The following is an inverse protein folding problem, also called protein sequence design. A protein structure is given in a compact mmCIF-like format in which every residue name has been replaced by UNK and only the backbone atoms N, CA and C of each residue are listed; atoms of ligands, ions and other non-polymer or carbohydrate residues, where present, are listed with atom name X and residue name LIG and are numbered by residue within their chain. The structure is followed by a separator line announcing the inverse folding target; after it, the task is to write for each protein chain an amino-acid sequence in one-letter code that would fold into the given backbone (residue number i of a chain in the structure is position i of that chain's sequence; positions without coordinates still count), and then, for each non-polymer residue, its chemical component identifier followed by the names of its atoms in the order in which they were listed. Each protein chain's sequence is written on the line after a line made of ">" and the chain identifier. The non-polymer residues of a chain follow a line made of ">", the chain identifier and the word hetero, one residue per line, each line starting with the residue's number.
data_IF_361606866842
#
_entry.id   IF_361606866842
#
_cell.length_a   1.000
_cell.length_b   1.000
_cell.length_c   1.000
_cell.angle_alpha   90.00
_cell.angle_beta   90.00
_cell.angle_gamma   90.00
#
_symmetry.space_group_name_H-M   'P 1'
#
loop_
_entity.id
_entity.type
_entity.pdbx_description
1 polymer ?
#
# COMPACT_ATOMS: atom_id res chain seq x y z
N UNK A 1 -41.73 -14.29 -27.24
CA UNK A 1 -40.22 -14.48 -26.74
C UNK A 1 -39.58 -13.58 -26.26
N UNK A 2 -39.39 -12.53 -25.16
CA UNK A 2 -38.55 -11.94 -24.89
C UNK A 2 -37.42 -12.48 -25.01
N UNK A 3 -36.58 -11.93 -25.33
CA UNK A 3 -34.98 -12.70 -25.63
C UNK A 3 -34.27 -12.36 -23.67
N UNK A 4 -33.99 -13.41 -23.38
CA UNK A 4 -33.59 -14.01 -22.03
C UNK A 4 -31.95 -12.48 -21.99
N UNK A 5 -32.08 -11.67 -21.09
CA UNK A 5 -31.41 -10.47 -20.60
C UNK A 5 -30.10 -11.39 -19.92
N UNK A 6 -29.05 -11.50 -20.54
CA UNK A 6 -27.49 -11.95 -20.41
C UNK A 6 -26.67 -10.76 -20.02
N UNK A 7 -26.27 -10.97 -18.79
CA UNK A 7 -25.42 -10.30 -17.83
C UNK A 7 -24.13 -10.94 -17.98
N UNK A 8 -22.61 -9.90 -18.61
CA UNK A 8 -21.47 -10.65 -18.33
C UNK A 8 -21.16 -10.48 -16.97
N UNK A 9 -20.58 -11.73 -16.54
CA UNK A 9 -19.78 -11.73 -15.01
C UNK A 9 -18.05 -11.87 -15.40
N UNK A 10 -17.75 -10.80 -14.69
CA UNK A 10 -16.02 -11.25 -14.50
C UNK A 10 -15.27 -10.71 -13.36
N UNK A 11 -14.25 -11.11 -13.20
CA UNK A 11 -13.36 -11.31 -11.32
C UNK A 11 -12.43 -9.72 -11.71
N UNK A 12 -12.81 -8.91 -10.95
CA UNK A 12 -11.47 -8.68 -10.65
C UNK A 12 -10.51 -8.77 -9.82
N UNK A 13 -9.27 -8.65 -10.15
CA UNK A 13 -8.12 -9.27 -9.32
C UNK A 13 -7.55 -8.22 -8.83
N UNK A 14 -7.44 -7.84 -7.99
CA UNK A 14 -6.39 -7.07 -6.83
C UNK A 14 -4.92 -7.68 -6.04
N UNK A 15 -4.18 -7.36 -5.89
CA UNK A 15 -2.57 -7.67 -5.34
C UNK A 15 -2.63 -6.86 -4.58
N UNK A 16 -3.22 -7.00 -3.29
CA UNK A 16 -2.90 -6.49 -2.11
C UNK A 16 -1.20 -6.16 -1.18
N UNK A 17 -0.33 -6.53 -2.09
CA UNK A 17 0.99 -6.51 -1.53
C UNK A 17 1.51 -5.56 -3.08
N UNK A 18 1.12 -4.70 -3.69
CA UNK A 18 1.46 -4.19 -4.79
C UNK A 18 2.63 -4.02 -5.16
N UNK A 19 2.47 -5.65 -5.88
CA UNK A 19 3.65 -6.27 -6.68
C UNK A 19 4.98 -7.10 -5.50
N UNK A 20 4.64 -6.45 -4.20
CA UNK A 20 5.57 -7.09 -3.22
C UNK A 20 5.92 -8.38 -3.40
N UNK A 21 4.89 -9.15 -3.55
CA UNK A 21 4.84 -10.97 -2.88
C UNK A 21 5.57 -11.10 -4.36
N UNK A 22 5.69 -10.52 -5.76
CA UNK A 22 6.44 -11.09 -6.64
C UNK A 22 7.76 -10.65 -6.15
N UNK A 23 8.89 -9.97 -6.10
CA UNK A 23 9.72 -9.76 -5.50
C UNK A 23 9.91 -10.71 -4.59
N UNK A 24 9.45 -10.73 -3.37
CA UNK A 24 9.60 -11.55 -2.05
C UNK A 24 9.75 -12.74 -1.79
N UNK A 25 8.92 -13.19 -2.56
CA UNK A 25 8.30 -14.49 -2.24
C UNK A 25 9.08 -15.55 -2.37
N UNK A 26 10.00 -15.41 -3.42
CA UNK A 26 11.26 -16.71 -3.44
C UNK A 26 11.69 -16.94 -2.41
N UNK A 27 12.48 -15.54 -1.44
CA UNK A 27 13.29 -15.62 -0.70
C UNK A 27 13.11 -15.98 0.19
N UNK A 28 11.66 -15.26 1.15
CA UNK A 28 10.48 -15.75 2.17
C UNK A 28 9.95 -17.03 2.24
N UNK A 29 9.25 -17.26 0.88
CA UNK A 29 8.38 -18.46 1.24
C UNK A 29 9.30 -19.76 0.12
N UNK A 30 10.16 -19.49 0.00
CA UNK A 30 11.24 -21.05 -0.83
C UNK A 30 10.68 -21.12 -2.24
N UNK A 31 9.83 -19.65 -2.62
CA UNK A 31 8.80 -20.37 -3.90
C UNK A 31 8.21 -18.90 -4.42
N UNK A 32 8.06 -19.04 -5.46
CA UNK A 32 7.61 -17.42 -6.25
C UNK A 32 6.07 -17.54 -6.24
N UNK A 33 5.23 -16.57 -5.62
CA UNK A 33 4.01 -16.51 -5.90
C UNK A 33 3.94 -14.98 -6.39
N UNK A 34 2.67 -14.67 -8.04
CA UNK A 34 2.63 -13.38 -8.17
C UNK A 34 2.16 -12.56 -7.68
N UNK A 35 1.48 -12.66 -6.59
CA UNK A 35 0.31 -11.80 -5.67
C UNK A 35 0.12 -11.98 -4.34
N UNK A 36 -0.39 -11.31 -3.78
CA UNK A 36 -1.37 -11.51 -2.69
C UNK A 36 -2.66 -11.32 -2.84
N UNK A 37 -3.73 -12.54 -3.35
CA UNK A 37 -4.93 -12.33 -4.31
C UNK A 37 -6.19 -11.57 -3.23
N UNK A 38 -6.86 -10.68 -3.65
CA UNK A 38 -8.06 -10.21 -3.41
C UNK A 38 -9.14 -10.24 -4.54
N UNK A 39 -10.10 -10.60 -4.05
CA UNK A 39 -10.86 -10.44 -5.95
C UNK A 39 -12.24 -9.97 -5.50
N UNK A 40 -12.90 -9.34 -6.13
CA UNK A 40 -14.54 -9.16 -6.48
C UNK A 40 -15.19 -9.84 -7.64
N UNK A 41 -16.43 -9.63 -7.60
CA UNK A 41 -17.05 -10.36 -8.53
C UNK A 41 -17.96 -8.93 -9.18
N UNK A 42 -18.00 -8.65 -10.56
CA UNK A 42 -18.53 -7.42 -11.52
C UNK A 42 -19.71 -8.01 -12.14
N UNK A 43 -20.70 -7.82 -11.82
CA UNK A 43 -22.23 -8.01 -12.31
C UNK A 43 -23.24 -6.95 -12.66
N UNK A 44 -24.16 -6.75 -13.17
CA UNK A 44 -25.25 -5.77 -13.61
C UNK A 44 -24.66 -4.40 -13.08
N UNK A 45 -23.31 -3.62 -13.69
CA UNK A 45 -22.70 -2.70 -13.32
C UNK A 45 -22.04 -2.67 -12.37
N UNK A 46 -22.17 -3.75 -11.15
CA UNK A 46 -21.68 -3.43 -9.78
C UNK A 46 -20.52 -4.26 -9.61
N UNK A 47 -20.19 -4.07 -8.33
CA UNK A 47 -19.00 -5.00 -7.82
C UNK A 47 -18.90 -5.12 -6.44
N UNK A 48 -18.91 -6.48 -6.37
CA UNK A 48 -19.65 -7.17 -5.16
C UNK A 48 -18.08 -7.76 -4.22
N UNK A 49 -17.71 -7.92 -3.36
CA UNK A 49 -16.78 -8.30 -2.52
C UNK A 49 -16.91 -8.65 -0.92
N UNK A 50 -16.25 -9.64 0.05
CA UNK A 50 -16.64 -9.59 1.18
C UNK A 50 -15.24 -8.61 1.60
N UNK A 51 -15.68 -8.13 2.91
CA UNK A 51 -14.99 -6.66 2.96
C UNK A 51 -15.28 -6.33 4.86
N UNK A 52 -15.55 -7.67 5.79
CA UNK A 52 -16.44 -6.83 6.87
C UNK A 52 -17.44 -7.50 6.73
N UNK A 53 -18.04 -7.91 6.02
CA UNK A 53 -19.71 -8.20 5.47
C UNK A 53 -19.61 -8.29 3.79
N UNK A 54 -20.85 -8.65 3.42
CA UNK A 54 -20.97 -8.55 2.01
C UNK A 54 -20.91 -7.12 1.74
N UNK A 55 -19.96 -6.53 0.73
CA UNK A 55 -20.11 -5.36 0.49
C UNK A 55 -20.72 -5.16 -1.14
N UNK A 56 -20.90 -4.33 -1.43
CA UNK A 56 -20.96 -3.81 -2.63
C UNK A 56 -20.71 -2.57 -3.53
N UNK A 57 -20.21 -1.87 -4.48
CA UNK A 57 -19.92 -0.78 -5.01
C UNK A 57 -20.24 -0.46 -6.81
N UNK A 58 -20.06 0.70 -7.40
CA UNK A 58 -19.98 0.75 -8.60
C UNK A 58 -18.18 -0.03 -8.85
N UNK A 59 -18.61 -0.25 -10.04
CA UNK A 59 -17.27 -1.09 -10.73
C UNK A 59 -16.03 0.19 -10.79
N UNK A 60 -14.98 -0.64 -10.52
CA UNK A 60 -13.74 0.41 -9.68
C UNK A 60 -13.70 1.63 -9.00
N UNK A 61 -14.68 1.53 -8.50
CA UNK A 61 -15.24 2.05 -7.07
C UNK A 61 -14.69 1.60 -5.88
N UNK A 62 -13.97 0.14 -6.20
CA UNK A 62 -13.90 -0.32 -4.24
C UNK A 62 -12.88 0.08 -3.71
N UNK A 63 -12.62 0.07 -2.54
CA UNK A 63 -11.66 0.34 -1.43
C UNK A 63 -10.22 -0.48 -1.95
N UNK A 64 -10.13 -1.11 -2.90
CA UNK A 64 -8.58 -2.20 -3.37
C UNK A 64 -8.08 -1.27 -4.66
N UNK A 65 -8.89 0.33 -4.98
CA UNK A 65 -8.18 0.75 -6.42
C UNK A 65 -8.46 0.43 -7.67
N UNK A 66 -7.27 0.48 -8.32
CA UNK A 66 -7.44 -0.57 -9.74
C UNK A 66 -7.12 -1.72 -9.87
N UNK A 67 -8.26 -2.97 -10.49
CA UNK A 67 -7.80 -4.09 -10.62
C UNK A 67 -6.59 -4.36 -11.30
N UNK A 68 -5.54 -5.49 -11.13
CA UNK A 68 -4.33 -5.63 -11.56
C UNK A 68 -4.59 -6.44 -12.71
N UNK A 69 -5.95 -7.30 -12.49
CA UNK A 69 -6.09 -8.33 -13.94
C UNK A 69 -8.18 -7.90 -13.95
N UNK A 70 -8.41 -7.96 -15.14
CA UNK A 70 -9.94 -8.60 -15.25
C UNK A 70 -10.23 -9.84 -16.12
N UNK A 71 -10.94 -10.91 -15.13
CA UNK A 71 -11.27 -11.97 -15.73
C UNK A 71 -12.72 -12.13 -16.42
N UNK A 72 -13.18 -12.69 -17.61
CA UNK A 72 -14.47 -12.80 -17.99
C UNK A 72 -14.41 -14.40 -17.28
N UNK A 73 -15.63 -14.60 -16.63
CA UNK A 73 -16.06 -15.62 -16.26
C UNK A 73 -16.62 -16.45 -16.93
N UNK A 74 -17.88 -15.58 -17.66
CA UNK A 74 -19.29 -16.03 -18.38
C UNK A 74 -20.34 -15.18 -18.64
N UNK A 75 -21.04 -15.25 -18.91
CA UNK A 75 -22.27 -14.75 -18.92
C UNK A 75 -23.74 -15.45 -18.00
N UNK A 76 -24.29 -14.45 -17.07
CA UNK A 76 -25.37 -15.28 -16.59
C UNK A 76 -26.68 -14.86 -17.15
N UNK A 77 -27.96 -15.60 -16.67
CA UNK A 77 -29.63 -15.14 -17.15
C UNK A 77 -30.02 -14.78 -15.62
N UNK A 78 -29.35 -15.08 -14.96
CA UNK A 78 -30.03 -14.74 -13.33
C UNK A 78 -30.28 -13.35 -13.13
N UNK A 79 -31.50 -12.68 -12.81
CA UNK A 79 -31.82 -11.28 -12.24
C UNK A 79 -31.12 -10.65 -11.18
N UNK A 80 -30.61 -9.52 -11.03
CA UNK A 80 -29.91 -8.98 -10.15
C UNK A 80 -31.12 -9.51 -8.77
N UNK A 81 -31.99 -9.55 -8.56
CA UNK A 81 -33.06 -9.78 -7.28
C UNK A 81 -32.85 -11.04 -6.74
N UNK A 82 -32.57 -11.92 -7.82
CA UNK A 82 -32.24 -13.31 -7.18
C UNK A 82 -31.04 -13.37 -6.57
N UNK A 83 -30.43 -12.86 -7.48
CA UNK A 83 -28.76 -12.74 -6.93
C UNK A 83 -28.62 -12.15 -5.46
N UNK A 84 -29.39 -10.78 -5.42
CA UNK A 84 -29.54 -10.34 -4.19
C UNK A 84 -30.25 -10.80 -3.25
N UNK A 85 -30.65 -11.90 -3.48
CA UNK A 85 -31.83 -12.73 -1.95
C UNK A 85 -30.09 -13.74 -1.99
N UNK A 86 -29.57 -14.61 -3.15
CA UNK A 86 -29.08 -15.54 -2.73
C UNK A 86 -27.55 -14.62 -1.90
N UNK A 87 -27.28 -13.58 -2.16
CA UNK A 87 -25.97 -12.84 -1.08
C UNK A 87 -26.89 -12.76 0.12
N UNK A 88 -28.08 -12.47 0.28
CA UNK A 88 -28.85 -12.31 1.45
C UNK A 88 -28.60 -13.48 2.45
N UNK A 89 -28.87 -14.80 1.57
CA UNK A 89 -28.75 -15.97 2.47
C UNK A 89 -27.41 -16.48 3.01
N UNK A 90 -26.46 -16.08 1.84
CA UNK A 90 -24.91 -16.14 2.31
C UNK A 90 -24.36 -15.53 3.08
N UNK A 91 -24.93 -14.44 3.78
CA UNK A 91 -24.42 -12.97 4.29
C UNK A 91 -24.12 -13.44 5.46
N UNK A 92 -24.56 -14.68 6.17
CA UNK A 92 -24.45 -15.07 7.06
C UNK A 92 -22.91 -15.86 7.36
N UNK A 93 -22.53 -16.43 5.93
CA UNK A 93 -20.77 -17.01 6.00
C UNK A 93 -20.46 -16.11 5.90
N UNK A 94 -20.86 -14.77 5.47
CA UNK A 94 -19.42 -13.44 4.96
C UNK A 94 -19.71 -12.60 5.80
N UNK A 95 -20.06 -12.73 7.15
CA UNK A 95 -20.20 -12.07 7.96
C UNK A 95 -18.45 -11.15 8.97
N UNK A 96 -18.13 -10.53 9.47
CA UNK A 96 -17.31 -9.96 10.18
C UNK A 96 -16.22 -10.97 10.84
N UNK A 97 -17.41 -11.08 12.04
CA UNK A 97 -17.06 -12.25 12.89
C UNK A 97 -16.63 -13.80 12.58
N UNK A 98 -16.71 -14.31 11.08
CA UNK A 98 -16.23 -15.48 10.25
C UNK A 98 -15.20 -15.52 9.45
N UNK A 99 -14.72 -13.89 9.31
CA UNK A 99 -13.43 -13.14 8.46
C UNK A 99 -12.69 -13.94 8.69
N UNK A 100 -11.84 -15.07 7.84
CA UNK A 100 -10.84 -15.96 8.20
C UNK A 100 -9.87 -16.10 6.80
N UNK A 101 -8.67 -15.40 7.06
CA UNK A 101 -7.63 -14.99 5.92
C UNK A 101 -7.31 -16.30 5.12
N UNK A 102 -7.09 -17.57 5.63
CA UNK A 102 -7.14 -18.67 5.23
C UNK A 102 -7.68 -19.59 4.86
N UNK A 103 -9.33 -19.51 4.98
CA UNK A 103 -10.52 -20.70 4.74
C UNK A 103 -11.91 -20.10 4.56
N UNK A 104 -11.65 -18.55 4.99
CA UNK A 104 -13.31 -17.69 4.48
C UNK A 104 -13.22 -16.21 4.25
N UNK A 105 -12.12 -16.03 3.20
CA UNK A 105 -12.28 -14.45 2.62
C UNK A 105 -12.53 -14.08 1.40
N UNK A 106 -12.30 -13.13 0.99
CA UNK A 106 -12.93 -12.15 -0.23
C UNK A 106 -12.84 -13.95 -1.68
N UNK A 107 -11.97 -14.00 -1.59
CA UNK A 107 -11.62 -15.10 -3.28
C UNK A 107 -12.95 -16.67 -2.31
N UNK A 108 -12.89 -17.17 -1.54
CA UNK A 108 -14.31 -17.84 -1.33
C UNK A 108 -15.80 -17.30 -1.47
N UNK A 109 -15.84 -16.02 -1.33
CA UNK A 109 -16.75 -15.27 -1.18
C UNK A 109 -17.41 -15.35 -2.82
N UNK A 110 -16.23 -14.97 -3.98
CA UNK A 110 -15.76 -14.81 -5.19
C UNK A 110 -16.18 -16.23 -5.48
N UNK A 111 -15.97 -16.97 -5.23
CA UNK A 111 -15.88 -18.86 -5.93
C UNK A 111 -17.82 -18.82 -5.72
N UNK A 112 -17.64 -18.71 -4.23
CA UNK A 112 -19.52 -18.81 -4.32
C UNK A 112 -20.19 -18.37 -4.90
N UNK A 113 -19.84 -17.08 -5.31
CA UNK A 113 -20.81 -16.02 -6.38
C UNK A 113 -20.56 -16.35 -8.15
N UNK A 114 -19.19 -16.91 -8.20
CA UNK A 114 -19.02 -17.16 -9.69
C UNK A 114 -19.57 -18.47 -9.99
N UNK A 115 -19.56 -19.75 -8.98
CA UNK A 115 -20.69 -21.04 -9.00
C UNK A 115 -21.99 -20.40 -8.98
N UNK A 116 -22.29 -20.13 -8.38
CA UNK A 116 -23.99 -19.64 -8.38
C UNK A 116 -24.41 -18.75 -9.72
N UNK A 117 -23.69 -17.41 -10.67
CA UNK A 117 -24.13 -17.08 -11.03
C UNK A 117 -23.74 -18.29 -12.67
N UNK A 118 -22.90 -18.72 -13.06
CA UNK A 118 -22.10 -19.00 -14.11
C UNK A 118 -21.92 -20.87 -13.89
N UNK A 119 -22.22 -21.53 -12.48
CA UNK A 119 -21.42 -23.07 -12.93
C UNK A 119 -20.28 -22.96 -13.20
N UNK A 120 -19.20 -22.15 -12.88
CA UNK A 120 -17.88 -22.08 -12.82
C UNK A 120 -17.15 -21.66 -11.42
N UNK A 121 -15.80 -21.65 -11.87
CA UNK A 121 -14.72 -21.87 -10.76
C UNK A 121 -13.86 -20.91 -10.91
N UNK A 122 -13.09 -19.98 -10.15
CA UNK A 122 -12.08 -18.91 -9.89
C UNK A 122 -11.01 -19.59 -11.00
N UNK A 123 -9.97 -19.42 -11.05
CA UNK A 123 -8.53 -20.13 -11.38
C UNK A 123 -7.92 -20.71 -10.26
N UNK A 124 -7.20 -21.97 -10.20
CA UNK A 124 -6.76 -22.39 -8.86
C UNK A 124 -5.82 -21.32 -7.90
N UNK A 125 -5.14 -20.50 -9.06
CA UNK A 125 -4.11 -20.25 -8.14
C UNK A 125 -4.45 -18.97 -7.84
N UNK A 126 -5.55 -18.73 -7.65
CA UNK A 126 -6.09 -17.20 -6.64
C UNK A 126 -6.80 -18.26 -5.45
N UNK A 127 -7.50 -19.70 -5.44
CA UNK A 127 -8.09 -20.13 -4.17
C UNK A 127 -7.18 -20.65 -3.32
N UNK A 128 -6.29 -21.57 -4.09
CA UNK A 128 -5.09 -22.41 -3.40
C UNK A 128 -4.17 -21.60 -2.99
N UNK A 129 -3.69 -20.38 -3.14
CA UNK A 129 -2.62 -19.90 -2.09
C UNK A 129 -2.23 -19.88 -1.23
N UNK A 130 -3.70 -19.12 0.13
CA UNK A 130 -3.39 -19.62 1.36
C UNK A 130 -3.17 -20.97 1.68
N UNK A 131 -3.63 -22.08 1.24
CA UNK A 131 -2.67 -23.40 1.65
C UNK A 131 -1.91 -23.76 0.87
N UNK A 132 -1.07 -23.09 -0.18
CA UNK A 132 0.23 -22.96 -0.47
C UNK A 132 1.08 -22.15 0.21
N UNK A 133 0.80 -21.32 0.96
CA UNK A 133 1.66 -20.57 2.19
C UNK A 133 1.62 -21.16 3.15
N UNK A 134 0.26 -21.76 3.22
CA UNK A 134 0.55 -22.38 4.97
C UNK A 134 1.49 -24.18 5.09
N UNK A 135 1.60 -23.87 3.50
CA UNK A 135 2.84 -25.79 3.38
C UNK A 135 4.04 -25.00 3.77
N UNK A 136 4.49 -23.41 3.65
CA UNK A 136 5.92 -23.44 3.75
C UNK A 136 6.04 -23.46 5.52
N UNK A 137 7.76 -23.57 6.10
CA UNK A 137 7.65 -23.51 7.20
C UNK A 137 7.47 -22.17 8.03
N UNK A 138 7.56 -20.99 6.98
CA UNK A 138 7.38 -19.58 7.32
C UNK A 138 5.88 -19.53 7.26
N UNK A 139 5.08 -19.90 6.68
CA UNK A 139 3.81 -19.85 7.01
C UNK A 139 3.03 -20.12 7.89
N UNK A 140 3.68 -21.92 8.04
CA UNK A 140 3.37 -22.17 9.52
C UNK A 140 3.92 -21.34 10.65
N UNK A 141 5.05 -20.54 10.73
CA UNK A 141 5.39 -19.58 11.52
C UNK A 141 4.55 -18.40 11.87
N UNK A 142 4.33 -17.26 10.60
CA UNK A 142 3.04 -16.81 10.74
C UNK A 142 1.61 -16.95 10.70
N UNK A 143 1.31 -18.34 10.87
CA UNK A 143 -0.30 -18.40 10.99
C UNK A 143 -0.75 -17.63 12.25
N UNK A 144 0.06 -18.19 13.29
CA UNK A 144 -0.41 -17.70 14.65
C UNK A 144 -0.68 -15.87 14.85
N UNK A 145 0.46 -15.11 14.47
CA UNK A 145 0.30 -13.89 14.16
C UNK A 145 -0.74 -13.37 13.60
N UNK A 146 -0.72 -14.22 12.17
CA UNK A 146 -1.73 -13.89 11.49
C UNK A 146 -2.95 -13.64 11.77
N UNK A 147 -3.74 -14.89 12.63
CA UNK A 147 -4.59 -14.95 13.22
C UNK A 147 -4.68 -14.43 14.64
N UNK A 148 -3.93 -13.44 15.25
CA UNK A 148 -3.95 -12.70 16.39
C UNK A 148 -4.43 -11.04 15.92
N UNK A 149 -3.82 -11.10 14.46
CA UNK A 149 -4.00 -9.87 13.69
C UNK A 149 -5.31 -9.42 13.09
N UNK A 150 -5.71 -10.75 12.49
CA UNK A 150 -7.20 -10.88 12.12
C UNK A 150 -8.21 -10.30 13.60
N UNK A 151 -8.15 -11.08 14.55
CA UNK A 151 -8.67 -11.24 15.79
C UNK A 151 -8.78 -9.67 16.68
N UNK A 152 -7.85 -8.93 16.38
CA UNK A 152 -7.55 -7.74 16.95
C UNK A 152 -8.34 -6.92 15.92
N UNK A 153 -8.05 -6.84 14.87
CA UNK A 153 -9.07 -5.93 13.41
C UNK A 153 -10.52 -6.59 14.04
N UNK A 154 -10.94 -7.66 14.33
CA UNK A 154 -12.52 -7.61 14.03
C UNK A 154 -13.08 -7.16 15.43
N UNK A 155 -11.95 -7.43 16.82
CA UNK A 155 -12.62 -6.28 18.11
C UNK A 155 -12.39 -5.32 18.04
N UNK A 156 -11.28 -4.74 17.42
CA UNK A 156 -11.40 -3.43 16.91
C UNK A 156 -12.20 -2.40 16.59
N UNK A 157 -12.94 -2.86 15.51
CA UNK A 157 -13.13 -1.97 13.94
C UNK A 157 -14.60 -2.12 13.96
N UNK A 158 -15.54 -2.57 14.55
CA UNK A 158 -16.71 -2.43 14.72
C UNK A 158 -17.96 -2.31 13.28
N UNK A 159 -17.39 -2.67 12.29
CA UNK A 159 -17.67 -2.60 11.20
C UNK A 159 -16.90 -1.35 9.78
N UNK A 160 -15.57 -1.25 9.98
CA UNK A 160 -14.77 -1.08 8.80
C UNK A 160 -14.13 -2.19 8.18
N UNK A 161 -13.25 -1.48 6.75
CA UNK A 161 -12.85 -2.42 6.02
C UNK A 161 -11.75 -2.66 6.66
N UNK A 162 -11.32 -4.55 6.21
CA UNK A 162 -9.98 -4.64 6.95
C UNK A 162 -8.86 -4.46 6.03
N UNK A 163 -9.05 -3.85 5.02
CA UNK A 163 -7.47 -3.99 4.26
C UNK A 163 -7.76 -2.00 3.68
N UNK A 164 -6.09 -1.50 3.52
CA UNK A 164 -5.93 -0.21 3.30
C UNK A 164 -5.85 0.01 1.98
N UNK A 165 -6.57 1.29 1.22
CA UNK A 165 -6.96 1.82 -0.24
C UNK A 165 -5.53 1.69 -1.14
N UNK A 166 -5.95 1.00 -2.14
CA UNK A 166 -5.38 1.27 -3.28
C UNK A 166 -5.44 2.93 -4.20
N UNK A 167 -4.72 3.20 -4.81
CA UNK A 167 -5.07 4.49 -5.32
C UNK A 167 -5.76 3.82 -6.67
N UNK A 168 -7.04 5.23 -7.36
CA UNK A 168 -6.66 5.43 -8.58
C UNK A 168 -6.90 6.75 -8.34
N UNK A 169 -5.34 7.40 -9.30
CA UNK A 169 -5.20 8.95 -9.75
C UNK A 169 -6.60 9.44 -10.25
N UNK A 170 -7.18 10.58 -9.39
CA UNK A 170 -7.87 11.96 -10.01
C UNK A 170 -7.01 12.82 -10.75
N UNK A 171 -7.48 12.33 -12.06
CA UNK A 171 -7.22 13.40 -13.19
C UNK A 171 -8.69 14.15 -13.09
N UNK A 172 -8.82 15.40 -12.80
CA UNK A 172 -10.20 15.95 -13.20
C UNK A 172 -9.56 17.38 -13.38
N UNK A 173 -9.46 17.89 -14.71
CA UNK A 173 -9.74 18.81 -15.62
C UNK A 173 -11.17 19.36 -15.75
N UNK A 174 -11.74 20.19 -15.03
CA UNK A 174 -12.77 21.01 -15.31
C UNK A 174 -12.97 22.75 -14.95
N UNK A 175 -12.52 23.54 -16.56
CA UNK A 175 -12.34 25.08 -16.44
C UNK A 175 -12.42 25.92 -15.16
N UNK A 176 -11.14 26.38 -15.44
CA UNK A 176 -10.93 28.21 -15.55
C UNK A 176 -11.13 28.78 -16.29
N UNK A 177 -12.00 29.68 -16.64
CA UNK A 177 -12.26 30.63 -17.42
C UNK A 177 -11.47 31.81 -17.72
N UNK A 178 -10.29 32.63 -18.42
CA UNK A 178 -10.18 34.02 -18.78
C UNK A 178 -8.51 33.93 -18.64
N UNK A 179 -7.83 34.79 -19.64
CA UNK A 179 -6.96 35.67 -19.44
C UNK A 179 -5.58 35.65 -19.47
N UNK A 180 -5.55 35.91 -20.72
CA UNK A 180 -4.22 36.33 -21.50
C UNK A 180 -2.65 36.82 -20.47
N UNK A 181 -1.79 36.85 -20.41
CA UNK A 181 -0.62 37.10 -21.94
C UNK A 181 0.11 36.60 -21.88
N UNK A 182 1.16 36.99 -22.87
CA UNK A 182 3.20 37.29 -23.24
C UNK A 182 3.99 36.30 -22.64
N UNK A 183 5.10 35.57 -23.43
CA UNK A 183 6.62 36.07 -24.02
C UNK A 183 6.88 36.76 -22.67
N UNK A 184 8.41 36.52 -22.58
CA UNK A 184 9.53 35.60 -23.64
C UNK A 184 10.70 35.31 -22.63
N UNK A 185 11.60 34.97 -23.30
CA UNK A 185 12.28 34.43 -24.02
C UNK A 185 13.20 33.42 -23.98
N UNK A 186 14.40 32.87 -24.98
CA UNK A 186 15.50 32.06 -24.79
C UNK A 186 16.81 33.05 -24.52
N UNK A 187 18.03 32.22 -23.78
CA UNK A 187 19.35 32.61 -24.11
C UNK A 187 20.51 32.09 -22.99
N UNK A 188 21.51 31.50 -23.59
CA UNK A 188 22.70 30.62 -23.07
C UNK A 188 23.25 31.44 -21.92
N UNK A 189 23.82 29.66 -21.56
CA UNK A 189 25.57 29.86 -21.15
C UNK A 189 26.61 31.04 -21.35
N UNK A 190 26.75 31.15 -20.35
CA UNK A 190 28.07 31.89 -20.06
C UNK A 190 28.26 31.68 -18.32
N UNK A 191 29.81 31.27 -18.46
CA UNK A 191 30.41 30.91 -17.19
C UNK A 191 31.39 32.59 -16.98
N UNK A 192 31.59 32.80 -16.03
CA UNK A 192 33.06 33.29 -15.69
C UNK A 192 33.86 32.44 -14.21
N UNK A 193 34.77 32.29 -14.50
CA UNK A 193 35.92 31.83 -13.49
C UNK A 193 36.82 33.08 -12.84
N UNK A 194 36.84 33.35 -11.77
CA UNK A 194 37.96 33.55 -10.57
C UNK A 194 37.20 34.31 -9.68
N UNK A 195 38.14 33.60 -8.49
CA UNK A 195 39.01 33.13 -8.30
C UNK A 195 40.04 33.73 -7.20
N UNK A 196 40.08 33.14 -5.71
CA UNK A 196 40.94 33.51 -4.83
C UNK A 196 40.37 33.07 -3.27
N UNK A 197 41.06 32.52 -2.32
CA UNK A 197 40.86 32.07 -1.68
C UNK A 197 40.84 30.68 -0.96
N UNK A 198 42.05 30.07 -0.80
CA UNK A 198 42.43 28.92 -0.64
C UNK A 198 42.23 28.77 1.10
N UNK A 199 41.39 28.95 2.14
CA UNK A 199 40.81 28.33 3.44
C UNK A 199 41.31 26.86 3.20
N UNK A 200 42.26 26.57 4.03
CA UNK A 200 42.66 25.12 4.45
C UNK A 200 41.51 24.33 5.23
N UNK A 201 40.62 23.61 4.53
CA UNK A 201 39.48 23.03 5.44
C UNK A 201 40.28 22.06 6.02
N UNK A 202 40.66 21.81 7.01
CA UNK A 202 41.54 20.68 8.13
C UNK A 202 40.49 19.94 7.96
N UNK A 203 40.61 18.84 7.29
CA UNK A 203 40.17 17.27 7.41
C UNK A 203 40.21 16.89 9.46
N UNK A 204 39.81 17.86 9.90
CA UNK A 204 39.82 16.90 11.64
C UNK A 204 38.66 15.63 11.29
N UNK A 205 39.36 14.40 11.15
CA UNK A 205 38.10 13.49 10.74
C UNK A 205 37.52 12.91 11.86
N UNK A 206 36.04 13.43 11.76
CA UNK A 206 35.27 12.16 12.01
C UNK A 206 34.24 11.75 11.33
N UNK A 207 34.22 10.41 10.63
CA UNK A 207 33.08 9.72 9.85
C UNK A 207 31.68 10.06 10.41
N UNK A 208 30.76 11.07 9.52
CA UNK A 208 29.74 11.57 10.00
C UNK A 208 28.49 10.62 9.11
N UNK A 209 27.83 9.67 10.46
CA UNK A 209 26.94 8.66 9.85
C UNK A 209 25.82 8.89 10.12
N UNK A 210 24.83 8.11 9.08
CA UNK A 210 23.60 8.76 9.74
C UNK A 210 23.15 8.24 10.71
N UNK A 211 22.98 7.40 11.29
CA UNK A 211 22.50 6.81 12.28
C UNK A 211 23.15 6.86 13.90
N UNK A 212 24.77 6.72 13.91
CA UNK A 212 25.54 6.97 14.79
C UNK A 212 25.64 8.29 15.32
N UNK A 213 25.31 8.67 17.18
CA UNK A 213 25.60 9.29 17.62
C UNK A 213 24.37 10.60 17.46
N UNK A 214 23.08 9.92 17.14
CA UNK A 214 21.82 10.39 17.05
C UNK A 214 20.78 9.75 18.25
N UNK A 215 20.02 10.41 18.79
CA UNK A 215 19.33 9.52 19.77
C UNK A 215 17.85 9.62 19.70
N UNK A 216 17.64 8.07 18.96
CA UNK A 216 16.47 7.81 18.46
C UNK A 216 15.10 7.64 19.33
N UNK A 217 14.59 8.89 19.77
CA UNK A 217 13.63 8.38 20.73
C UNK A 217 12.35 8.94 19.77
N UNK A 218 11.10 7.85 19.89
CA UNK A 218 9.85 7.61 19.20
C UNK A 218 10.48 7.12 17.63
N UNK A 219 11.56 6.68 17.25
CA UNK A 219 11.41 5.93 15.69
C UNK A 219 12.22 4.46 16.33
N UNK A 220 11.16 3.95 14.98
CA UNK A 220 11.34 2.24 14.86
C UNK A 220 12.26 2.53 13.64
N UNK A 221 13.17 0.94 13.80
CA UNK A 221 13.71 0.58 12.97
C UNK A 221 13.29 -0.58 11.68
N UNK A 222 12.62 -0.56 10.92
CA UNK A 222 12.49 -1.38 9.73
C UNK A 222 13.52 -2.09 9.29
N UNK A 223 14.10 -3.32 9.65
CA UNK A 223 15.17 -3.86 9.13
C UNK A 223 15.12 -5.70 8.64
N UNK A 224 13.11 -5.85 7.83
CA UNK A 224 12.72 -6.77 7.00
C UNK A 224 11.49 -5.79 6.40
N UNK A 225 10.98 -6.63 5.13
CA UNK A 225 9.72 -6.58 4.50
C UNK A 225 8.47 -6.65 5.65
N UNK A 226 8.22 -7.44 6.00
CA UNK A 226 6.97 -7.82 6.99
C UNK A 226 7.19 -6.89 8.34
N UNK A 227 8.19 -5.97 8.75
CA UNK A 227 8.41 -5.04 9.51
C UNK A 227 7.63 -3.64 8.92
N UNK A 228 8.10 -3.37 7.51
CA UNK A 228 7.73 -2.30 6.75
C UNK A 228 6.23 -2.57 6.40
N UNK A 229 5.25 -3.84 5.92
CA UNK A 229 4.04 -3.95 5.94
C UNK A 229 3.36 -3.61 6.83
N UNK A 230 4.22 -3.97 7.94
CA UNK A 230 3.31 -3.80 9.64
C UNK A 230 3.21 -2.27 9.86
N UNK A 231 4.35 -1.91 9.70
CA UNK A 231 4.46 -0.26 9.59
C UNK A 231 3.49 0.76 9.04
N UNK A 232 3.04 0.10 7.65
CA UNK A 232 1.93 0.74 6.88
C UNK A 232 0.87 0.27 7.03
N UNK A 233 0.41 -0.81 7.19
CA UNK A 233 -1.10 -1.54 7.47
C UNK A 233 -1.93 -0.77 9.08
N UNK A 234 -0.67 -1.02 9.78
CA UNK A 234 -0.78 -0.88 11.38
C UNK A 234 -1.06 0.34 12.43
N UNK A 235 -0.92 1.42 11.02
CA UNK A 235 -0.72 3.16 11.79
C UNK A 235 -1.50 3.89 11.18
N UNK A 236 -1.98 4.81 11.85
CA UNK A 236 -2.36 5.66 11.24
C UNK A 236 -2.46 6.31 10.36
N UNK A 237 -1.19 7.26 10.99
CA UNK A 237 -0.33 8.21 10.73
C UNK A 237 1.18 8.14 10.76
N UNK A 238 2.14 7.84 9.27
CA UNK A 238 3.66 7.82 9.67
C UNK A 238 4.17 8.25 8.79
N UNK A 239 5.90 8.50 9.00
CA UNK A 239 6.52 8.94 8.02
C UNK A 239 7.93 7.85 8.40
N UNK A 240 8.11 7.72 6.92
CA UNK A 240 9.21 6.64 6.69
C UNK A 240 10.82 7.74 6.31
N UNK A 241 11.88 7.21 6.68
CA UNK A 241 13.34 7.89 6.40
C UNK A 241 14.38 6.63 5.71
N UNK A 242 14.12 6.63 4.54
CA UNK A 242 15.12 5.65 4.07
C UNK A 242 16.86 6.53 4.25
N UNK A 243 17.88 6.04 4.48
CA UNK A 243 19.31 6.07 4.75
C UNK A 243 19.94 5.59 4.15
N UNK A 244 21.28 5.22 4.07
CA UNK A 244 22.42 4.93 3.90
C UNK A 244 23.34 5.92 4.88
N UNK A 245 24.50 4.62 5.70
CA UNK A 245 24.95 4.66 7.01
C UNK A 245 26.43 5.86 6.69
N UNK A 246 26.95 5.60 5.50
CA UNK A 246 27.99 6.04 4.88
C UNK A 246 27.33 8.05 4.21
N UNK A 247 26.15 8.06 4.49
CA UNK A 247 25.33 9.50 3.62
C UNK A 247 25.87 10.36 4.18
N UNK A 248 26.55 11.81 4.00
CA UNK A 248 26.68 13.34 4.44
C UNK A 248 25.06 13.70 4.50
N UNK A 249 24.24 13.98 3.38
CA UNK A 249 23.14 14.37 3.56
C UNK A 249 22.26 13.88 5.01
N UNK A 250 22.11 12.76 5.10
CA UNK A 250 21.43 11.74 5.96
C UNK A 250 22.13 11.86 7.47
N UNK A 251 23.04 12.14 7.69
CA UNK A 251 23.72 12.91 8.79
C UNK A 251 23.63 14.16 9.20
N UNK A 252 23.11 14.99 8.38
CA UNK A 252 22.61 16.28 8.32
C UNK A 252 21.32 16.60 8.97
N UNK A 253 20.30 15.37 8.03
CA UNK A 253 18.71 15.32 8.43
C UNK A 253 18.41 14.26 9.68
N UNK A 254 19.40 13.48 9.93
CA UNK A 254 18.30 12.63 11.06
C UNK A 254 18.84 12.84 12.54
N UNK A 255 19.64 13.79 12.92
CA UNK A 255 18.89 14.73 14.75
C UNK A 255 18.11 15.40 14.51
N UNK A 256 17.72 15.97 12.95
CA UNK A 256 16.36 17.12 12.74
C UNK A 256 15.09 15.78 12.25
N UNK A 257 14.97 15.26 12.36
CA UNK A 257 14.02 13.77 12.10
C UNK A 257 13.87 13.36 13.30
N UNK A 258 15.27 12.89 14.28
CA UNK A 258 14.90 12.32 15.74
C UNK A 258 14.21 13.70 16.93
N UNK A 259 14.55 14.91 16.30
CA UNK A 259 13.77 15.79 16.85
C UNK A 259 12.59 15.90 16.84
N UNK A 260 11.96 15.81 15.55
CA UNK A 260 10.50 15.68 14.92
C UNK A 260 9.85 14.58 15.60
N UNK A 261 10.07 13.37 15.41
CA UNK A 261 9.37 12.23 16.25
C UNK A 261 9.30 12.85 17.57
N UNK A 262 9.99 13.71 18.33
CA UNK A 262 9.54 14.30 19.50
C UNK A 262 8.61 14.58 20.01
N UNK A 263 8.25 16.15 18.78
CA UNK A 263 7.73 17.06 18.87
C UNK A 263 6.22 16.28 18.04
N UNK A 264 6.14 15.26 17.04
CA UNK A 264 4.94 15.03 16.67
C UNK A 264 4.54 13.67 16.96
N UNK A 265 4.01 13.38 18.04
CA UNK A 265 3.77 12.05 18.96
C UNK A 265 2.53 11.35 18.45
N UNK A 266 1.59 11.89 17.30
CA UNK A 266 0.90 11.43 17.17
C UNK A 266 1.06 10.80 15.60
N UNK A 267 1.75 10.85 15.38
CA UNK A 267 2.84 10.35 13.68
C UNK A 267 3.63 9.37 14.13
N UNK A 268 3.97 8.09 13.90
CA UNK A 268 4.91 6.93 13.93
C UNK A 268 6.48 7.60 13.12
N UNK A 269 7.17 7.24 13.40
CA UNK A 269 8.51 7.80 12.85
C UNK A 269 9.37 6.51 12.59
N UNK A 270 10.04 5.73 11.10
CA UNK A 270 10.30 4.62 11.05
C UNK A 270 11.76 5.29 10.23
N UNK A 271 12.68 4.56 10.59
CA UNK A 271 13.87 4.81 9.85
C UNK A 271 14.38 3.26 8.89
N UNK A 272 14.84 3.59 8.08
CA UNK A 272 15.37 1.71 6.74
C UNK A 272 16.19 2.52 6.18
N UNK A 273 17.32 1.45 6.65
CA UNK A 273 18.61 1.00 6.06
C UNK A 273 18.20 0.87 4.14
N UNK A 274 18.44 1.92 3.11
CA UNK A 274 18.33 1.34 1.81
C UNK A 274 19.01 0.48 1.26
N UNK A 275 20.62 0.63 1.32
CA UNK A 275 21.56 0.10 1.37
C UNK A 275 21.58 -2.09 2.26
N UNK A 276 20.93 -1.84 3.17
CA UNK A 276 20.65 -2.99 3.97
C UNK A 276 18.87 -3.87 2.94
N UNK A 277 18.62 -3.16 3.10
CA UNK A 277 16.93 -3.24 2.34
C UNK A 277 17.22 -2.81 0.89
N UNK A 278 17.77 -3.01 0.29
CA UNK A 278 18.01 -2.84 -1.13
C UNK A 278 16.68 -3.17 -2.37
N UNK A 279 15.57 -4.57 -1.77
CA UNK A 279 15.16 -5.37 -2.49
C UNK A 279 13.34 -4.08 -2.55
N UNK A 280 12.92 -3.59 -1.41
CA UNK A 280 12.10 -2.51 -1.18
C UNK A 280 12.33 -1.12 -1.53
N UNK A 281 13.96 -0.58 -1.76
CA UNK A 281 14.67 0.38 -2.13
C UNK A 281 14.13 0.58 -3.60
N UNK A 282 14.32 -0.89 -4.44
CA UNK A 282 14.23 -0.95 -5.69
C UNK A 282 12.88 -0.72 -6.14
N UNK A 283 11.96 -1.26 -5.40
CA UNK A 283 10.33 -1.17 -5.21
C UNK A 283 9.72 0.03 -5.43
N UNK A 284 9.96 0.91 -4.22
CA UNK A 284 10.00 1.87 -3.93
C UNK A 284 10.92 3.49 -4.85
N UNK A 285 11.36 2.86 -5.50
CA UNK A 285 11.94 3.74 -6.89
C UNK A 285 13.02 4.52 -6.39
N UNK A 286 13.94 3.89 -4.83
CA UNK A 286 14.99 5.03 -4.65
C UNK A 286 15.58 5.04 -5.36
N UNK A 287 15.72 6.63 -5.53
CA UNK A 287 17.38 6.90 -6.50
C UNK A 287 17.99 7.43 -6.19
N UNK A 288 18.14 7.82 -4.69
CA UNK A 288 19.44 8.50 -3.49
C UNK A 288 18.55 8.42 -2.60
N UNK A 289 19.79 8.92 -1.29
CA UNK A 289 19.27 9.17 0.24
C UNK A 289 20.00 10.47 0.66
N UNK A 290 19.18 11.19 1.64
CA UNK A 290 17.68 10.69 2.15
C UNK A 290 16.81 10.50 1.38
N UNK A 291 15.80 9.43 1.50
CA UNK A 291 14.52 10.17 1.28
C UNK A 291 13.56 9.52 1.86
N UNK A 292 12.34 10.34 1.97
CA UNK A 292 11.00 10.09 2.89
C UNK A 292 10.11 10.13 2.35
N UNK A 293 9.10 9.18 3.18
CA UNK A 293 7.55 8.80 2.76
C UNK A 293 7.01 9.25 3.88
N UNK A 294 5.74 9.74 3.44
CA UNK A 294 4.28 9.99 4.47
C UNK A 294 3.35 8.90 3.96
N UNK A 295 3.04 8.17 5.11
CA UNK A 295 1.19 7.94 5.01
C UNK A 295 0.25 7.97 5.87
N UNK A 296 -0.76 8.08 5.24
CA UNK A 296 -2.01 8.09 6.72
C UNK A 296 -2.97 7.36 5.78
N UNK A 297 -3.53 6.06 6.69
CA UNK A 297 -4.45 5.00 6.71
C UNK A 297 -3.78 4.14 5.58
N UNK A 298 -2.46 3.56 5.47
CA UNK A 298 -1.90 2.85 4.92
C UNK A 298 -1.41 3.30 2.66
N UNK A 299 -2.66 4.32 3.18
CA UNK A 299 -2.07 5.42 1.64
C UNK A 299 -1.32 5.90 1.52
N UNK A 300 -0.18 6.10 0.63
CA UNK A 300 0.94 7.02 0.68
C UNK A 300 0.59 7.81 0.09
N UNK A 301 0.66 9.29 1.03
CA UNK A 301 0.70 10.72 0.55
C UNK A 301 1.75 11.37 0.15
N UNK A 302 2.87 11.16 0.44
CA UNK A 302 4.20 11.41 -0.40
C UNK A 302 5.42 11.20 -0.22
N UNK A 303 5.67 11.43 -1.31
CA UNK A 303 7.40 11.16 -1.45
C UNK A 303 8.44 12.02 -1.78
N UNK A 304 9.24 12.20 -0.94
CA UNK A 304 10.75 13.13 -1.71
C UNK A 304 11.99 12.79 -1.34
N UNK A 305 12.93 13.13 -2.02
CA UNK A 305 14.09 13.15 -2.07
C UNK A 305 15.24 14.38 -1.47
N UNK A 306 15.87 13.96 -0.59
CA UNK A 306 16.79 15.18 -0.39
C UNK A 306 16.79 15.58 1.32
N UNK A 307 17.92 16.23 1.99
CA UNK A 307 18.09 16.76 3.47
C UNK A 307 17.41 17.72 3.72
N UNK A 308 15.98 17.97 2.84
CA UNK A 308 15.12 19.45 3.52
C UNK A 308 14.50 19.29 4.70
N UNK A 309 14.90 20.09 5.23
CA UNK A 309 14.30 20.20 6.84
C UNK A 309 13.02 20.55 7.11
N UNK A 310 12.89 22.01 5.73
CA UNK A 310 11.33 22.77 5.71
C UNK A 310 10.20 21.99 5.36
N UNK A 311 10.31 21.11 3.98
CA UNK A 311 9.74 20.20 3.09
C UNK A 311 9.21 18.97 4.73
N UNK A 312 10.17 18.43 5.13
CA UNK A 312 9.71 17.42 6.14
C UNK A 312 9.01 18.26 7.54
N UNK A 313 9.25 19.46 7.85
CA UNK A 313 8.31 19.61 8.67
C UNK A 313 6.59 19.83 8.13
N UNK A 314 6.87 20.55 6.48
CA UNK A 314 5.72 20.64 6.45
C UNK A 314 4.63 19.33 5.50
N UNK A 315 5.51 18.86 5.82
CA UNK A 315 4.60 17.02 5.39
C UNK A 315 4.18 16.86 6.85
N UNK A 316 5.02 16.67 8.12
CA UNK A 316 4.38 16.51 9.49
C UNK A 316 3.04 17.13 9.66
N UNK A 317 2.82 18.28 9.40
CA UNK A 317 2.30 19.33 9.91
C UNK A 317 0.81 18.54 8.65
N UNK A 318 0.45 18.58 7.74
CA UNK A 318 -0.29 18.07 6.61
C UNK A 318 -0.45 16.71 7.36
N UNK A 319 0.34 15.77 7.49
CA UNK A 319 -0.47 14.79 8.04
C UNK A 319 -0.76 14.72 9.04
N UNK A 320 -0.17 15.68 10.74
CA UNK A 320 -0.83 16.06 11.71
C UNK A 320 -2.45 16.51 11.18
N UNK A 321 -2.61 17.40 10.40
CA UNK A 321 -3.90 18.05 10.18
C UNK A 321 -5.53 16.98 9.56
N UNK A 322 -4.69 15.80 8.81
CA UNK A 322 -5.05 14.85 8.76
C UNK A 322 -5.80 13.70 9.87
N UNK A 323 -5.02 14.39 10.73
CA UNK A 323 -5.54 13.38 12.26
C UNK A 323 -6.38 13.81 13.37
N UNK A 324 -6.67 15.32 12.85
CA UNK A 324 -8.03 16.16 13.56
C UNK A 324 -8.76 15.94 13.07
#
# INVERSE_FOLDING_TARGET
>A
MEGEQKYKVQVNLYDLSGGMAKVFSPTFLGKQIEGIWHTGVTVYNKEFYFGGGICSSAIKQTPYGTPVKEITIGETEIPEEVFSDYLSEISNKYSMEKYDLFSNNCNNFTEDCVHFLCDSHLPEYITGLPAEVLKTPIGQMIKPIIDNMQNQVIQQSGGASLFPQQFEGANNNQQMFGGQNQNQQQSNNIFPQQGQGLGQFQSSGTKQFAKENVEWKNVAELTDFMQFIDATSNNKAIVIYFYSDECRPCALISPIYAQMSEQFKDIKFFLVDGEKLREISAQFQIQGFPTFFTYFNGEMISQWMGANQTKLQEKLKELQQKLQ
#
